data_IF_961887098112
#
_entry.id   IF_961887098112
#
_cell.length_a   1.000
_cell.length_b   1.000
_cell.length_c   1.000
_cell.angle_alpha   90.00
_cell.angle_beta   90.00
_cell.angle_gamma   90.00
#
_symmetry.space_group_name_H-M   'P 1'
#
loop_
_entity.id
_entity.type
_entity.pdbx_description
1 polymer ?
#
# COMPACT_ATOMS: atom_id res chain seq x y z
N UNK A 1 -6.39 5.38 22.44
CA UNK A 1 -5.40 4.94 22.41
C UNK A 1 -5.00 4.39 20.47
N UNK A 2 -4.27 3.89 20.61
CA UNK A 2 -4.07 3.70 19.02
C UNK A 2 -3.92 1.81 18.93
N UNK A 3 -4.36 1.84 17.97
CA UNK A 3 -4.51 -0.03 18.06
C UNK A 3 -3.26 -0.65 17.42
N UNK A 4 -2.57 0.34 17.09
CA UNK A 4 -1.32 0.51 16.02
C UNK A 4 0.19 -0.01 16.94
N UNK A 5 1.02 -0.50 16.63
CA UNK A 5 2.35 -0.39 17.56
C UNK A 5 2.71 0.96 17.64
N UNK A 6 2.79 1.72 18.98
CA UNK A 6 3.52 2.97 18.68
C UNK A 6 5.25 2.87 18.71
N UNK A 7 5.71 2.95 17.76
CA UNK A 7 7.25 3.73 17.43
C UNK A 7 7.93 4.49 18.13
N UNK A 8 9.12 4.63 19.10
CA UNK A 8 9.53 5.29 19.34
C UNK A 8 9.73 6.63 18.87
N UNK A 9 10.00 6.66 17.27
CA UNK A 9 10.28 7.59 16.31
C UNK A 9 9.24 7.71 15.42
N UNK A 10 8.82 8.42 14.85
CA UNK A 10 8.44 8.18 13.20
C UNK A 10 9.85 7.39 12.43
N UNK A 11 8.67 6.60 11.96
CA UNK A 11 9.50 6.03 10.77
C UNK A 11 10.13 6.98 9.92
N UNK A 12 11.37 6.54 9.62
CA UNK A 12 12.28 7.77 8.92
C UNK A 12 12.21 6.85 7.56
N UNK A 13 11.37 7.39 6.40
CA UNK A 13 11.18 6.98 5.11
C UNK A 13 12.78 7.32 4.12
N UNK A 14 13.20 6.23 3.58
CA UNK A 14 14.36 6.94 2.90
C UNK A 14 13.79 7.32 1.61
N UNK A 15 14.45 8.34 0.81
CA UNK A 15 14.05 8.98 -0.44
C UNK A 15 13.78 8.44 -1.36
N UNK A 16 14.40 7.01 -1.28
CA UNK A 16 14.30 6.36 -2.42
C UNK A 16 12.86 5.46 -1.94
N UNK A 17 12.46 5.70 -1.42
CA UNK A 17 11.18 4.85 -1.34
C UNK A 17 9.92 5.72 -0.93
N UNK A 18 10.37 7.24 -1.68
CA UNK A 18 9.53 7.76 -1.48
C UNK A 18 8.34 7.87 -2.46
N UNK A 19 8.22 7.68 -3.95
CA UNK A 19 7.53 7.25 -4.83
C UNK A 19 7.28 5.92 -4.47
N UNK A 20 7.40 5.00 -4.08
CA UNK A 20 6.79 3.72 -4.04
C UNK A 20 5.78 4.01 -2.84
N UNK A 21 5.69 4.47 -1.55
CA UNK A 21 5.26 4.91 -0.76
C UNK A 21 3.94 5.55 -1.17
N UNK A 22 4.34 6.69 -2.57
CA UNK A 22 3.00 7.16 -2.81
C UNK A 22 1.98 6.34 -3.87
N UNK A 23 3.17 5.24 -4.33
CA UNK A 23 1.94 4.37 -5.12
C UNK A 23 0.97 3.52 -4.29
N UNK A 24 1.78 3.05 -3.58
CA UNK A 24 1.12 2.24 -2.32
C UNK A 24 -0.36 2.98 -1.52
N UNK A 25 -0.04 4.41 -1.53
CA UNK A 25 -1.58 4.78 -1.59
C UNK A 25 -2.02 5.11 -2.44
N UNK A 26 -1.65 5.23 -3.79
CA UNK A 26 -2.75 5.24 -4.45
C UNK A 26 -3.55 3.77 -4.85
N UNK A 27 -2.75 2.69 -4.74
CA UNK A 27 -2.75 1.18 -4.86
C UNK A 27 -3.97 0.93 -3.82
N UNK A 28 -3.61 1.38 -2.13
CA UNK A 28 -4.30 1.23 -1.44
C UNK A 28 -5.90 2.16 -1.70
N UNK A 29 -6.17 3.17 -2.19
CA UNK A 29 -7.35 3.55 -2.86
C UNK A 29 -7.66 2.94 -3.44
N UNK A 30 -7.37 2.39 -4.76
CA UNK A 30 -8.20 1.80 -5.79
C UNK A 30 -8.69 -0.37 -4.98
N UNK A 31 -7.36 -0.57 -4.46
CA UNK A 31 -7.88 -1.97 -3.37
C UNK A 31 -9.47 -1.51 -2.86
N UNK A 32 -9.12 -0.92 -2.12
CA UNK A 32 -10.20 -0.24 -0.71
C UNK A 32 -11.57 0.18 -1.95
N UNK A 33 -11.71 1.03 -2.65
CA UNK A 33 -12.65 1.22 -3.46
C UNK A 33 -13.36 -0.16 -4.23
N UNK A 34 -12.39 -1.03 -4.71
CA UNK A 34 -12.87 -2.40 -5.15
C UNK A 34 -13.47 -3.28 -4.50
N UNK A 35 -13.22 -2.93 -2.82
CA UNK A 35 -13.48 -3.80 -2.18
C UNK A 35 -14.35 -3.23 -1.03
N UNK A 36 -14.80 -2.24 -1.17
CA UNK A 36 -15.77 -1.55 -0.51
C UNK A 36 -15.36 -1.56 0.68
N UNK A 37 -14.12 -1.47 1.16
CA UNK A 37 -13.60 -1.22 2.75
C UNK A 37 -13.01 -0.18 3.02
N UNK A 38 -13.03 0.75 4.05
CA UNK A 38 -11.95 1.87 4.62
C UNK A 38 -10.69 1.67 4.01
N UNK A 39 -10.15 2.72 3.50
CA UNK A 39 -8.73 2.38 3.49
C UNK A 39 -8.23 2.27 4.57
N UNK A 40 -8.47 3.32 6.11
CA UNK A 40 -7.81 2.96 7.31
C UNK A 40 -8.12 1.12 7.85
N UNK A 41 -9.20 0.36 7.52
CA UNK A 41 -9.32 -0.73 7.96
C UNK A 41 -8.15 -1.26 7.44
N UNK A 42 -7.46 -1.20 5.98
CA UNK A 42 -6.44 -1.88 5.63
C UNK A 42 -5.43 -1.80 6.14
N UNK A 43 -4.73 -0.18 5.48
CA UNK A 43 -3.43 -0.32 6.67
C UNK A 43 -3.46 1.34 6.63
N UNK A 44 -2.26 1.94 7.58
CA UNK A 44 -2.55 3.38 8.19
C UNK A 44 -1.38 3.81 7.17
N UNK A 45 -1.33 5.19 6.98
CA UNK A 45 -0.15 6.06 6.40
C UNK A 45 0.90 5.06 7.09
N UNK A 46 1.49 5.18 8.44
CA UNK A 46 2.65 4.97 8.76
C UNK A 46 3.41 3.11 8.18
N UNK A 47 2.27 2.38 8.38
CA UNK A 47 2.43 1.06 7.92
C UNK A 47 2.96 1.18 5.74
N UNK A 48 2.44 1.71 5.10
CA UNK A 48 2.05 1.94 4.24
C UNK A 48 3.76 2.37 3.70
N UNK A 49 4.47 3.51 4.64
CA UNK A 49 5.92 4.06 4.45
C UNK A 49 6.64 2.96 5.12
N UNK A 50 6.66 2.07 6.32
CA UNK A 50 7.48 1.15 6.25
C UNK A 50 7.32 -0.32 5.68
N UNK A 51 6.25 -0.44 4.95
CA UNK A 51 6.03 -1.48 3.57
C UNK A 51 7.06 -0.73 2.59
N UNK A 52 6.71 0.38 2.29
CA UNK A 52 7.78 1.03 1.09
C UNK A 52 9.39 0.62 1.78
N UNK A 53 9.38 1.38 2.63
CA UNK A 53 10.87 1.43 3.33
C UNK A 53 11.56 -0.21 3.62
N UNK A 54 11.10 -0.54 3.86
CA UNK A 54 11.51 -2.66 4.32
C UNK A 54 11.43 -3.42 3.08
N UNK A 55 12.41 -4.68 3.54
CA UNK A 55 12.25 -5.20 2.16
C UNK A 55 11.34 -6.10 2.80
N UNK A 56 11.40 -7.18 4.15
CA UNK A 56 10.29 -7.97 4.44
C UNK A 56 9.89 -7.29 5.72
N UNK A 57 8.85 -6.15 5.37
CA UNK A 57 8.18 -6.09 7.18
C UNK A 57 6.81 -6.75 7.56
N UNK A 58 7.25 -6.88 9.37
CA UNK A 58 6.18 -7.70 9.62
C UNK A 58 4.99 -6.87 10.26
N UNK A 59 3.80 -6.91 9.13
CA UNK A 59 3.07 -5.96 9.00
C UNK A 59 1.67 -6.51 8.98
N UNK A 60 0.52 -6.15 9.71
CA UNK A 60 -0.54 -6.72 9.63
C UNK A 60 -1.46 -6.62 8.41
N UNK A 61 -1.19 -5.55 7.05
CA UNK A 61 -0.75 -5.68 5.92
C UNK A 61 -0.43 -6.91 4.82
N UNK A 62 -0.01 -7.42 5.41
CA UNK A 62 0.63 -8.89 5.09
C UNK A 62 -0.03 -9.70 5.68
N UNK A 63 -1.17 -9.87 6.17
CA UNK A 63 -1.77 -11.59 6.86
C UNK A 63 -3.04 -11.32 7.02
N UNK A 64 -4.09 -12.47 6.67
CA UNK A 64 -5.07 -12.50 6.71
C UNK A 64 -5.55 -12.00 5.23
N UNK A 65 -6.79 -11.33 5.42
CA UNK A 65 -7.51 -10.74 4.26
C UNK A 65 -6.95 -9.24 3.82
N UNK A 66 -6.41 -8.55 4.79
CA UNK A 66 -5.55 -7.35 4.39
C UNK A 66 -4.82 -7.79 3.20
N UNK A 67 -4.07 -8.91 3.20
CA UNK A 67 -2.98 -9.31 2.16
C UNK A 67 -3.69 -9.90 1.17
N UNK A 68 -5.18 -10.86 1.22
CA UNK A 68 -5.86 -10.57 0.01
C UNK A 68 -6.23 -9.59 -0.84
N UNK A 69 -6.47 -8.76 -0.03
CA UNK A 69 -7.27 -7.28 -0.79
C UNK A 69 -6.31 -6.35 -1.21
N UNK A 70 -5.16 -6.12 0.05
CA UNK A 70 -4.23 -5.20 -0.57
C UNK A 70 -2.63 -5.72 -0.76
N UNK A 71 -2.25 -6.16 0.65
CA UNK A 71 -0.67 -6.90 0.72
C UNK A 71 -0.31 -7.45 -0.53
N UNK A 72 -1.00 -8.84 -1.14
CA UNK A 72 -0.06 -8.88 -2.17
C UNK A 72 0.41 -8.10 -3.88
N UNK A 73 -0.93 -7.11 -4.01
CA UNK A 73 -0.24 -6.72 -5.12
C UNK A 73 0.53 -5.46 -4.48
N UNK A 74 0.57 -4.86 -2.85
CA UNK A 74 1.37 -3.89 -3.02
C UNK A 74 2.93 -4.91 -2.67
N UNK A 75 2.98 -6.04 -2.28
CA UNK A 75 4.36 -6.69 -2.49
C UNK A 75 4.56 -7.01 -4.29
N UNK A 76 3.90 -6.87 -5.09
CA UNK A 76 4.00 -6.98 -6.60
C UNK A 76 4.44 -5.93 -7.25
N UNK A 77 4.00 -4.55 -6.69
CA UNK A 77 4.16 -3.43 -6.83
C UNK A 77 5.39 -3.14 -6.79
N UNK A 78 6.20 -3.55 -5.30
CA UNK A 78 7.85 -3.53 -4.74
C UNK A 78 8.59 -4.00 -5.38
N UNK A 79 7.78 -5.05 -6.24
CA UNK A 79 8.96 -5.99 -7.52
C UNK A 79 8.96 -5.36 -8.34
N UNK A 80 8.28 -4.37 -8.94
CA UNK A 80 8.14 -3.93 -10.38
C UNK A 80 7.33 -4.63 -10.79
N UNK A 81 6.34 -5.60 -10.74
CA UNK A 81 5.57 -6.33 -11.66
C UNK A 81 4.03 -5.38 -11.74
N UNK A 82 3.88 -4.57 -11.22
CA UNK A 82 2.79 -3.48 -11.64
C UNK A 82 3.05 -2.32 -11.73
N UNK A 83 2.25 -1.93 -12.68
CA UNK A 83 2.32 -0.25 -13.38
C UNK A 83 0.66 -0.07 -12.96
N UNK A 84 0.13 1.35 -13.10
CA UNK A 84 -0.76 1.81 -13.12
C UNK A 84 -0.79 3.22 -14.18
N UNK A 85 -2.16 2.75 -14.87
CA UNK A 85 -2.48 4.38 -15.99
C UNK A 85 -3.55 4.87 -15.44
N UNK A 86 -3.53 5.91 -16.17
CA UNK A 86 -4.67 6.61 -15.99
C UNK A 86 -5.74 6.59 -17.55
N UNK A 87 -6.62 6.19 -17.03
CA UNK A 87 -7.48 5.88 -18.39
C UNK A 87 -8.82 6.84 -18.03
N UNK A 88 -8.61 7.95 -19.30
CA UNK A 88 -9.45 9.44 -19.02
C UNK A 88 -10.41 8.74 -19.32
N UNK A 89 -11.06 7.61 -20.52
CA UNK A 89 -12.36 7.26 -20.94
C UNK A 89 -13.45 7.06 -19.32
N UNK A 90 -12.49 6.46 -19.11
CA UNK A 90 -13.08 5.57 -17.51
C UNK A 90 -13.45 6.94 -16.49
N UNK A 91 -12.30 7.35 -16.46
CA UNK A 91 -11.57 8.42 -15.24
C UNK A 91 -11.65 7.18 -13.87
N UNK A 92 -10.88 6.24 -14.28
CA UNK A 92 -9.75 5.66 -13.30
C UNK A 92 -8.48 5.59 -13.72
N UNK A 93 -8.14 4.75 -12.85
CA UNK A 93 -6.49 4.31 -12.89
C UNK A 93 -6.66 2.59 -12.81
N UNK A 94 -6.07 2.42 -14.11
CA UNK A 94 -6.32 0.83 -14.63
C UNK A 94 -4.46 0.02 -13.78
N UNK A 95 -4.99 -1.03 -13.35
CA UNK A 95 -3.46 -1.52 -12.23
C UNK A 95 -3.33 -2.64 -13.72
N UNK A 96 -1.70 -2.35 -14.18
CA UNK A 96 -1.35 -3.56 -15.21
C UNK A 96 -0.37 -4.08 -14.77
N UNK A 97 -0.45 -5.36 -14.80
CA UNK A 97 0.41 -6.41 -14.32
C UNK A 97 1.05 -7.41 -15.07
N UNK A 98 2.40 -7.50 -15.03
CA UNK A 98 3.16 -8.20 -15.54
C UNK A 98 2.99 -9.97 -15.65
#
# INVERSE_FOLDING_TARGET
>A
PSTYPVLPKPYELPKSARSVSKMLRLLLMIKAAESDVAERLIASPDELDVLAGEKNPDLPVLKGWRFEVFGRDALELKAGKIAMKYNPDRRRIDIIKD
#
